data_IF_073924991388
#
_entry.id   IF_073924991388
#
_cell.length_a   1.000
_cell.length_b   1.000
_cell.length_c   1.000
_cell.angle_alpha   90.00
_cell.angle_beta   90.00
_cell.angle_gamma   90.00
#
_symmetry.space_group_name_H-M   'P 1'
#
loop_
_entity.id
_entity.type
_entity.pdbx_description
1 polymer ?
#
# COMPACT_ATOMS: atom_id res chain seq x y z
N UNK A 1 -4.76 -47.69 -14.07
CA UNK A 1 -4.41 -46.66 -13.10
C UNK A 1 -3.35 -46.56 -12.13
N UNK A 2 -2.68 -45.60 -12.52
CA UNK A 2 -1.50 -44.97 -12.28
C UNK A 2 -1.12 -45.11 -10.82
N UNK A 3 -0.14 -45.61 -10.29
CA UNK A 3 0.54 -45.66 -8.83
C UNK A 3 0.41 -44.41 -8.34
N UNK A 4 -0.34 -43.71 -7.54
CA UNK A 4 -0.09 -42.36 -7.02
C UNK A 4 1.30 -42.52 -6.35
N UNK A 5 2.02 -41.50 -6.51
CA UNK A 5 3.33 -41.38 -6.04
C UNK A 5 2.93 -40.33 -4.81
N UNK A 6 3.59 -41.52 -3.68
CA UNK A 6 3.80 -41.44 -2.10
C UNK A 6 4.37 -40.35 -1.52
N UNK A 7 5.11 -39.49 -2.25
CA UNK A 7 6.10 -37.94 -1.92
C UNK A 7 4.84 -37.14 -1.82
N UNK A 8 5.60 -35.84 -1.64
CA UNK A 8 4.72 -34.54 -1.85
C UNK A 8 5.49 -34.03 -3.09
N UNK A 9 4.40 -33.59 -3.45
CA UNK A 9 4.79 -32.80 -4.65
C UNK A 9 5.17 -31.09 -4.25
N UNK A 10 6.57 -30.94 -4.61
CA UNK A 10 6.59 -29.48 -4.68
C UNK A 10 6.97 -28.51 -5.97
N UNK A 11 5.87 -28.02 -6.43
CA UNK A 11 6.32 -26.56 -7.59
C UNK A 11 7.09 -25.82 -7.62
N UNK A 12 6.88 -25.29 -8.97
CA UNK A 12 8.02 -24.31 -9.28
C UNK A 12 7.74 -22.81 -7.86
N UNK A 13 8.48 -22.09 -7.83
CA UNK A 13 8.65 -20.84 -6.67
C UNK A 13 7.72 -20.16 -7.41
N UNK A 14 6.99 -19.37 -6.52
CA UNK A 14 5.83 -18.32 -6.75
C UNK A 14 6.97 -16.94 -6.66
N UNK A 15 6.97 -16.08 -7.06
CA UNK A 15 7.97 -15.01 -7.49
C UNK A 15 7.12 -13.39 -6.61
N UNK A 16 6.48 -13.06 -5.49
CA UNK A 16 5.79 -12.36 -5.21
C UNK A 16 6.88 -11.23 -4.12
N UNK A 17 7.55 -11.60 -3.78
CA UNK A 17 8.38 -11.28 -2.92
C UNK A 17 9.84 -11.38 -2.67
N UNK A 18 10.19 -10.48 -1.51
CA UNK A 18 11.81 -11.24 -1.35
C UNK A 18 11.93 -12.57 -0.92
N UNK A 19 11.20 -13.03 -0.26
CA UNK A 19 10.55 -14.51 0.30
C UNK A 19 10.37 -15.57 -1.22
N UNK A 20 10.75 -16.87 -1.11
CA UNK A 20 10.61 -17.59 -1.94
C UNK A 20 9.42 -18.80 -1.19
N UNK A 21 8.20 -18.32 -2.30
CA UNK A 21 6.94 -19.27 -2.12
C UNK A 21 6.86 -20.55 -2.81
N UNK A 22 6.87 -21.87 -1.78
CA UNK A 22 7.04 -22.74 -3.12
C UNK A 22 5.56 -24.03 -2.67
N UNK A 23 4.63 -24.04 -3.50
CA UNK A 23 3.39 -24.75 -3.28
C UNK A 23 3.97 -26.22 -2.76
N UNK A 24 3.35 -27.19 -2.28
CA UNK A 24 3.72 -28.69 -1.57
C UNK A 24 1.89 -29.09 -1.40
N UNK A 25 2.21 -29.89 -2.84
CA UNK A 25 0.92 -30.85 -2.84
C UNK A 25 1.19 -31.86 -2.42
N UNK A 26 0.35 -32.50 -1.34
CA UNK A 26 0.45 -33.84 -0.39
C UNK A 26 -0.83 -34.62 -0.51
N UNK A 27 -1.32 -35.80 -0.75
CA UNK A 27 -2.33 -36.40 -0.99
C UNK A 27 -3.58 -36.28 -0.19
N UNK A 28 -2.95 -35.20 0.81
CA UNK A 28 -4.54 -34.72 2.11
C UNK A 28 -4.73 -33.29 2.15
N UNK A 29 -3.74 -32.52 2.02
CA UNK A 29 -3.16 -31.43 2.01
C UNK A 29 -2.89 -30.45 0.59
N UNK A 30 -3.36 -29.31 0.47
CA UNK A 30 -2.57 -28.35 -0.24
C UNK A 30 -2.06 -27.52 0.32
N UNK A 31 -0.55 -26.86 0.47
CA UNK A 31 0.46 -26.51 1.43
C UNK A 31 1.11 -25.21 1.03
N UNK A 32 1.53 -24.18 1.20
CA UNK A 32 3.13 -22.98 0.69
C UNK A 32 4.04 -22.96 1.74
N UNK A 33 4.73 -23.19 1.37
CA UNK A 33 5.96 -22.71 2.20
C UNK A 33 6.64 -21.86 1.72
N UNK A 34 6.72 -20.76 3.10
CA UNK A 34 7.50 -19.37 2.62
C UNK A 34 8.49 -19.57 3.40
N UNK A 35 9.65 -19.18 2.25
CA UNK A 35 10.92 -19.65 3.09
C UNK A 35 11.97 -18.47 3.04
N UNK A 36 12.38 -17.80 4.21
CA UNK A 36 12.22 -16.47 5.10
C UNK A 36 13.97 -16.76 5.15
N UNK A 37 14.84 -15.91 4.62
CA UNK A 37 16.72 -15.66 4.89
C UNK A 37 16.57 -14.70 6.08
N UNK A 38 15.59 -13.72 6.41
CA UNK A 38 16.21 -12.95 7.71
C UNK A 38 15.09 -13.70 9.23
N UNK A 39 15.80 -13.98 9.96
CA UNK A 39 15.32 -14.45 11.03
C UNK A 39 14.01 -13.84 11.79
N UNK A 40 14.67 -12.60 12.12
CA UNK A 40 13.68 -11.29 12.66
C UNK A 40 12.48 -11.63 11.89
N UNK A 41 12.45 -11.05 10.80
CA UNK A 41 11.54 -11.27 9.76
C UNK A 41 10.29 -12.40 10.69
N UNK A 42 10.88 -13.92 9.96
CA UNK A 42 10.06 -14.61 10.27
C UNK A 42 9.86 -15.08 11.90
N UNK A 43 10.45 -14.50 12.59
CA UNK A 43 9.42 -14.37 13.80
C UNK A 43 8.53 -13.20 14.09
N UNK A 44 8.43 -12.29 13.24
CA UNK A 44 7.41 -11.15 13.18
C UNK A 44 6.39 -11.47 12.41
N UNK A 45 6.76 -12.29 11.30
CA UNK A 45 5.49 -13.44 10.48
C UNK A 45 4.71 -14.18 11.64
N UNK A 46 5.35 -15.24 12.15
CA UNK A 46 4.53 -15.99 13.12
C UNK A 46 3.87 -15.42 14.51
N UNK A 47 4.65 -14.36 15.19
CA UNK A 47 4.03 -13.53 15.63
C UNK A 47 2.59 -12.93 15.30
N UNK A 48 3.16 -12.21 14.21
CA UNK A 48 1.84 -11.22 13.93
C UNK A 48 0.66 -12.42 13.07
N UNK A 49 0.80 -13.86 12.66
CA UNK A 49 -0.05 -14.81 12.19
C UNK A 49 -1.04 -15.10 13.40
N UNK A 50 -0.36 -15.46 14.81
CA UNK A 50 -0.61 -15.63 16.10
C UNK A 50 -1.73 -14.40 16.86
N UNK A 51 -1.32 -13.65 16.20
CA UNK A 51 -2.62 -12.50 16.79
C UNK A 51 -3.58 -11.79 15.95
N UNK A 52 -3.55 -12.05 14.50
CA UNK A 52 -4.26 -11.89 13.47
C UNK A 52 -5.29 -12.82 13.67
N UNK A 53 -5.02 -14.39 13.67
CA UNK A 53 -5.96 -15.46 13.58
C UNK A 53 -7.33 -15.36 14.17
N UNK A 54 -7.15 -14.33 15.71
CA UNK A 54 -8.36 -14.68 16.54
C UNK A 54 -8.99 -13.04 15.56
N UNK A 55 -8.73 -12.76 14.99
CA UNK A 55 -9.46 -11.50 14.55
C UNK A 55 -9.96 -11.67 13.00
N UNK A 56 -9.06 -12.08 12.10
CA UNK A 56 -8.93 -12.08 10.95
C UNK A 56 -8.85 -13.52 9.79
N UNK A 57 -9.60 -13.74 9.00
CA UNK A 57 -9.64 -14.57 8.25
C UNK A 57 -8.25 -14.87 7.75
N UNK A 58 -7.48 -16.20 8.31
CA UNK A 58 -5.82 -16.24 7.92
C UNK A 58 -5.78 -17.35 7.38
N UNK A 59 -4.92 -18.22 6.43
CA UNK A 59 -4.79 -19.25 6.08
C UNK A 59 -3.99 -20.44 7.82
N UNK A 60 -4.08 -20.90 7.93
CA UNK A 60 -3.08 -21.70 8.55
C UNK A 60 -1.69 -22.29 8.89
N UNK A 61 -1.12 -21.63 9.74
CA UNK A 61 0.61 -22.29 9.92
C UNK A 61 0.37 -23.27 10.44
N UNK A 62 0.48 -24.40 9.75
CA UNK A 62 0.98 -26.23 10.22
C UNK A 62 3.18 -26.24 10.79
N UNK A 63 3.74 -25.64 10.02
CA UNK A 63 4.37 -26.01 10.58
C UNK A 63 5.89 -24.61 10.20
N UNK A 64 6.37 -24.58 11.39
CA UNK A 64 8.21 -23.71 11.87
C UNK A 64 9.03 -24.84 11.31
N UNK A 65 10.18 -24.70 10.51
CA UNK A 65 11.31 -25.13 10.51
C UNK A 65 12.40 -24.51 10.40
N UNK A 66 13.26 -24.41 10.88
CA UNK A 66 14.21 -23.56 10.86
C UNK A 66 15.57 -24.50 9.82
N UNK A 67 16.27 -24.21 9.23
CA UNK A 67 17.29 -24.73 8.85
C UNK A 67 18.65 -23.48 8.60
N UNK A 68 19.66 -24.30 8.31
CA UNK A 68 21.22 -23.19 8.67
C UNK A 68 20.83 -21.79 7.43
N UNK A 69 20.78 -20.71 7.40
CA UNK A 69 20.58 -19.53 7.04
C UNK A 69 19.39 -19.15 6.64
N UNK A 70 18.04 -20.33 7.24
CA UNK A 70 16.64 -20.18 6.63
C UNK A 70 15.62 -20.29 7.85
N UNK A 71 14.56 -19.62 7.73
CA UNK A 71 13.52 -20.49 8.42
C UNK A 71 12.05 -20.49 7.29
N UNK A 72 11.89 -21.50 7.01
CA UNK A 72 10.69 -22.01 6.11
C UNK A 72 9.37 -22.11 7.39
N UNK A 73 8.17 -21.63 6.72
CA UNK A 73 7.36 -21.11 7.33
C UNK A 73 5.80 -21.97 6.47
N UNK A 74 5.27 -23.07 7.01
CA UNK A 74 4.45 -23.73 6.12
C UNK A 74 3.13 -23.90 6.42
N UNK A 75 2.26 -23.11 5.53
CA UNK A 75 0.73 -22.32 5.49
C UNK A 75 -0.10 -23.41 4.62
N UNK A 76 -1.24 -23.63 5.41
CA UNK A 76 -2.84 -23.80 4.05
C UNK A 76 -2.41 -23.17 3.31
N UNK A 77 -2.90 -24.09 1.84
CA UNK A 77 -2.39 -23.01 0.67
C UNK A 77 -4.36 -23.10 0.35
N UNK A 78 -4.18 -21.63 0.31
CA UNK A 78 -5.99 -21.51 0.39
C UNK A 78 -6.58 -22.08 -1.22
N UNK A 79 -7.78 -22.20 -1.36
CA UNK A 79 -8.29 -22.34 -2.30
C UNK A 79 -8.40 -21.66 -3.69
N UNK A 80 -7.28 -21.34 -4.46
CA UNK A 80 -7.23 -20.04 -5.35
C UNK A 80 -7.86 -21.11 -6.62
N UNK A 81 -8.68 -20.16 -7.48
CA UNK A 81 -9.38 -20.46 -8.93
C UNK A 81 -8.08 -19.74 -9.36
N UNK A 82 -8.05 -20.54 -10.07
CA UNK A 82 -6.38 -20.46 -11.09
C UNK A 82 -6.46 -18.85 -11.42
N UNK A 83 -7.23 -18.04 -11.84
CA UNK A 83 -7.35 -16.40 -12.21
C UNK A 83 -7.66 -15.84 -11.60
N UNK A 84 -8.14 -15.94 -10.14
CA UNK A 84 -8.72 -15.03 -9.39
C UNK A 84 -8.48 -15.12 -7.78
N UNK A 85 -6.99 -15.43 -7.65
CA UNK A 85 -6.41 -15.69 -6.42
C UNK A 85 -5.72 -14.34 -5.21
N UNK A 86 -5.93 -13.50 -5.96
CA UNK A 86 -5.79 -12.38 -4.70
C UNK A 86 -6.89 -10.98 -5.12
N UNK A 87 -7.10 -10.20 -4.22
CA UNK A 87 -7.82 -8.54 -4.64
C UNK A 87 -7.32 -8.40 -5.98
N UNK A 88 -6.03 -8.58 -6.23
CA UNK A 88 -5.09 -7.76 -7.30
C UNK A 88 -5.95 -8.09 -8.68
N UNK A 89 -6.31 -9.38 -8.49
CA UNK A 89 -6.91 -10.03 -9.82
C UNK A 89 -8.40 -9.64 -9.93
N UNK A 90 -9.49 -9.15 -9.09
CA UNK A 90 -10.32 -9.11 -8.98
C UNK A 90 -10.16 -7.41 -9.33
N UNK A 91 -9.24 -6.74 -9.08
CA UNK A 91 -9.19 -5.21 -9.63
C UNK A 91 -8.80 -5.47 -11.54
N UNK A 92 -7.96 -6.27 -11.63
CA UNK A 92 -7.63 -6.43 -13.07
C UNK A 92 -9.03 -6.71 -13.92
N UNK A 93 -9.91 -7.91 -13.58
CA UNK A 93 -10.46 -8.36 -14.28
C UNK A 93 -11.82 -7.66 -14.35
N UNK A 94 -12.56 -6.57 -13.71
CA UNK A 94 -13.69 -6.30 -13.68
C UNK A 94 -14.02 -4.86 -14.38
N UNK A 95 -13.28 -4.93 -15.53
CA UNK A 95 -13.35 -3.29 -16.44
C UNK A 95 -14.96 -3.43 -17.14
N UNK A 96 -15.34 -5.04 -18.04
CA UNK A 96 -15.95 -4.78 -18.46
C UNK A 96 -17.39 -5.31 -18.08
N UNK A 97 -17.93 -4.78 -16.67
CA UNK A 97 -19.26 -5.36 -16.39
C UNK A 97 -19.85 -5.63 -15.14
N UNK A 98 -19.63 -6.86 -14.68
CA UNK A 98 -20.00 -7.45 -13.60
C UNK A 98 -19.17 -6.69 -12.04
N UNK A 99 -19.23 -5.64 -11.38
CA UNK A 99 -19.03 -5.36 -10.27
C UNK A 99 -19.28 -6.02 -9.08
N UNK A 100 -20.40 -7.32 -9.14
CA UNK A 100 -21.11 -7.62 -7.82
C UNK A 100 -19.71 -8.75 -7.02
N UNK A 101 -19.13 -9.28 -7.68
CA UNK A 101 -17.91 -9.94 -6.86
C UNK A 101 -17.36 -9.15 -6.06
N UNK A 102 -16.66 -7.64 -6.69
CA UNK A 102 -16.04 -6.88 -5.87
C UNK A 102 -16.48 -6.67 -4.97
N UNK A 103 -17.41 -5.87 -5.38
CA UNK A 103 -18.44 -4.83 -4.05
C UNK A 103 -18.77 -6.27 -3.14
N UNK A 104 -19.32 -6.73 -3.21
CA UNK A 104 -19.25 -7.74 -2.09
C UNK A 104 -18.20 -8.46 -1.38
N UNK A 105 -16.96 -8.44 -2.01
CA UNK A 105 -15.69 -8.88 -1.38
C UNK A 105 -15.31 -7.33 -0.81
N UNK A 106 -15.59 -6.36 -1.09
CA UNK A 106 -14.93 -4.72 -0.38
C UNK A 106 -16.25 -4.92 0.69
N UNK A 107 -17.13 -5.42 0.67
CA UNK A 107 -18.26 -5.23 2.05
C UNK A 107 -17.66 -6.11 3.31
N UNK A 108 -17.37 -7.36 2.36
CA UNK A 108 -16.96 -8.27 3.57
C UNK A 108 -15.53 -7.81 4.06
N UNK A 109 -14.38 -7.73 3.63
CA UNK A 109 -13.24 -7.42 3.91
C UNK A 109 -13.76 -6.15 5.34
N UNK A 110 -14.30 -4.43 4.51
CA UNK A 110 -14.76 -3.48 5.06
C UNK A 110 -15.66 -3.77 6.69
N UNK A 111 -16.53 -4.44 6.41
CA UNK A 111 -16.98 -5.26 7.60
C UNK A 111 -15.80 -5.51 8.77
N UNK A 112 -15.31 -6.58 8.31
CA UNK A 112 -14.15 -7.11 8.81
C UNK A 112 -13.44 -6.25 9.47
N UNK A 113 -12.55 -5.19 8.99
CA UNK A 113 -11.59 -4.31 9.78
C UNK A 113 -12.74 -2.86 10.79
N UNK A 114 -14.20 -2.97 10.13
CA UNK A 114 -14.85 -2.52 11.12
C UNK A 114 -15.04 -3.21 12.45
N UNK A 115 -14.99 -4.11 12.23
CA UNK A 115 -15.42 -4.72 13.68
C UNK A 115 -14.42 -5.09 14.37
N UNK A 116 -13.14 -5.08 14.18
CA UNK A 116 -11.62 -5.26 14.53
C UNK A 116 -11.34 -4.39 15.09
N UNK A 117 -11.61 -2.99 13.80
CA UNK A 117 -10.71 -1.57 14.81
C UNK A 117 -12.12 -1.18 15.77
N UNK A 118 -13.17 -1.41 15.87
CA UNK A 118 -14.18 -1.29 16.84
C UNK A 118 -13.92 -1.70 18.09
N UNK A 119 -13.41 -2.95 17.96
CA UNK A 119 -13.40 -3.75 19.33
C UNK A 119 -11.69 -3.51 20.13
N UNK A 120 -10.61 -3.58 19.55
CA UNK A 120 -9.56 -2.93 19.80
C UNK A 120 -8.79 -1.68 19.24
N UNK A 121 -9.52 -0.77 19.05
CA UNK A 121 -9.20 0.79 19.07
C UNK A 121 -9.31 1.28 20.44
N UNK A 122 -7.76 1.92 20.41
CA UNK A 122 -7.05 2.53 21.25
C UNK A 122 -6.02 3.60 20.86
N UNK A 123 -6.13 4.62 22.06
CA UNK A 123 -4.77 5.82 21.59
C UNK A 123 -3.76 5.70 22.22
N UNK A 124 -3.01 4.80 21.55
CA UNK A 124 -1.92 4.32 22.05
C UNK A 124 -0.41 5.16 21.65
N UNK A 125 0.44 5.29 22.78
CA UNK A 125 2.12 5.52 22.52
C UNK A 125 2.68 5.03 21.53
N UNK A 126 3.80 6.14 20.80
CA UNK A 126 4.43 5.48 19.40
C UNK A 126 4.89 4.13 19.65
N UNK A 127 5.72 3.51 21.44
CA UNK A 127 6.67 2.53 21.57
C UNK A 127 5.69 1.12 20.95
N UNK A 128 4.08 1.40 21.06
CA UNK A 128 3.25 0.43 21.45
C UNK A 128 2.92 0.19 19.81
N UNK A 129 3.04 1.09 19.13
CA UNK A 129 2.37 0.91 17.43
C UNK A 129 3.47 0.79 16.67
N UNK A 130 3.10 -0.47 15.46
CA UNK A 130 4.20 -0.80 14.56
C UNK A 130 5.16 0.12 13.53
N UNK A 131 6.12 0.47 13.95
CA UNK A 131 6.82 0.97 13.34
C UNK A 131 7.36 0.84 11.86
N UNK A 132 7.01 -0.43 11.49
CA UNK A 132 7.96 -0.91 10.29
C UNK A 132 8.12 0.55 9.34
N UNK A 133 6.40 0.50 8.48
CA UNK A 133 6.20 1.25 7.44
C UNK A 133 6.26 2.49 7.10
N UNK A 134 5.99 3.04 8.78
CA UNK A 134 6.15 4.66 8.59
C UNK A 134 7.53 5.10 9.40
N UNK A 135 7.20 4.89 11.24
CA UNK A 135 8.16 5.74 11.83
C UNK A 135 9.47 5.32 11.64
N UNK A 136 9.76 3.90 11.70
CA UNK A 136 10.89 3.42 11.57
C UNK A 136 12.08 3.69 9.83
N UNK A 137 11.00 4.49 8.86
CA UNK A 137 11.46 4.82 8.28
C UNK A 137 12.16 6.22 7.78
N UNK A 138 11.24 6.88 8.59
CA UNK A 138 11.47 8.67 8.96
C UNK A 138 12.69 8.69 9.89
N UNK A 139 13.14 8.12 11.06
CA UNK A 139 14.15 7.97 11.82
C UNK A 139 15.01 7.96 11.38
N UNK A 140 16.37 8.77 11.96
CA UNK A 140 17.41 9.08 11.36
C UNK A 140 18.37 7.59 11.20
N UNK A 141 18.64 7.48 10.15
CA UNK A 141 19.84 5.92 9.31
C UNK A 141 18.56 5.36 9.00
N UNK A 142 17.45 5.81 8.99
CA UNK A 142 16.05 4.87 8.36
C UNK A 142 16.02 4.89 6.51
N UNK A 143 14.88 4.49 5.87
CA UNK A 143 15.17 4.66 4.61
C UNK A 143 15.07 5.86 4.06
N UNK A 144 14.09 7.60 4.63
CA UNK A 144 14.61 8.84 4.31
C UNK A 144 15.87 9.16 4.13
N UNK A 145 16.56 8.81 5.04
CA UNK A 145 17.86 9.19 4.96
C UNK A 145 18.61 8.11 4.04
N UNK A 146 18.68 7.46 3.72
CA UNK A 146 19.11 6.73 3.11
C UNK A 146 18.88 7.05 1.04
N UNK A 147 17.71 7.28 1.29
CA UNK A 147 17.02 7.80 -0.23
C UNK A 147 17.46 9.38 -0.50
N UNK A 148 17.72 10.26 0.69
CA UNK A 148 17.56 11.51 0.24
C UNK A 148 19.07 12.67 0.93
N UNK A 149 19.70 11.55 1.73
CA UNK A 149 20.62 12.69 2.94
C UNK A 149 21.48 13.36 1.96
N UNK A 150 21.70 13.12 0.61
CA UNK A 150 22.64 13.70 -0.05
C UNK A 150 22.48 13.69 -1.82
N UNK A 151 20.79 13.54 -1.48
CA UNK A 151 20.33 14.08 -3.06
C UNK A 151 19.53 15.39 -3.39
N UNK A 152 20.29 16.22 -4.36
CA UNK A 152 19.49 17.02 -4.43
C UNK A 152 18.86 16.79 -5.87
N UNK A 153 17.73 16.43 -6.11
CA UNK A 153 16.88 15.60 -7.42
C UNK A 153 16.31 16.66 -8.49
N UNK A 154 16.75 16.53 -9.56
CA UNK A 154 16.69 17.42 -10.76
C UNK A 154 15.31 17.13 -11.11
N UNK A 155 14.30 17.89 -11.73
CA UNK A 155 12.88 18.30 -12.05
C UNK A 155 12.43 18.58 -13.67
N UNK A 156 13.66 18.43 -14.52
CA UNK A 156 13.63 18.56 -16.00
C UNK A 156 14.38 17.89 -16.09
N UNK A 157 14.58 17.63 -17.85
CA UNK A 157 15.14 17.00 -18.20
C UNK A 157 16.77 17.25 -18.59
N UNK A 158 17.18 18.22 -18.34
CA UNK A 158 18.10 19.01 -18.74
C UNK A 158 19.03 18.77 -17.64
N UNK A 159 19.05 18.52 -16.54
CA UNK A 159 19.73 18.12 -15.43
C UNK A 159 20.04 19.54 -14.44
N UNK A 160 19.22 20.65 -15.04
CA UNK A 160 19.70 22.47 -14.90
C UNK A 160 18.41 22.54 -13.63
N UNK A 161 18.28 23.44 -13.61
CA UNK A 161 17.33 24.39 -12.33
C UNK A 161 15.72 24.07 -13.32
N UNK A 162 14.64 23.87 -12.42
CA UNK A 162 14.67 23.44 -11.25
C UNK A 162 14.67 22.37 -10.64
N UNK A 163 15.89 21.89 -9.25
CA UNK A 163 16.08 21.23 -8.24
C UNK A 163 14.42 20.80 -7.59
N UNK A 164 14.78 20.04 -6.44
CA UNK A 164 13.92 20.23 -5.65
C UNK A 164 14.63 20.68 -4.23
N UNK A 165 15.27 21.57 -4.16
CA UNK A 165 15.77 22.36 -3.19
C UNK A 165 15.33 23.35 -3.52
N UNK A 166 14.91 23.78 -4.79
CA UNK A 166 14.36 25.21 -5.01
C UNK A 166 12.87 25.21 -5.01
N UNK A 167 12.51 24.05 -4.84
CA UNK A 167 10.67 24.19 -4.60
C UNK A 167 10.55 24.76 -3.08
N UNK A 168 11.31 25.00 -2.05
CA UNK A 168 10.82 25.87 -1.01
C UNK A 168 10.79 26.94 -0.77
N UNK A 169 11.57 27.76 -1.98
CA UNK A 169 11.50 29.33 -2.80
C UNK A 169 10.55 29.75 -3.54
N UNK A 170 10.88 28.61 -4.77
CA UNK A 170 9.94 28.88 -6.18
C UNK A 170 8.71 28.31 -5.96
N UNK A 171 8.49 27.58 -4.59
CA UNK A 171 6.89 26.29 -5.12
C UNK A 171 6.67 25.84 -6.12
N UNK A 172 5.77 25.37 -6.89
CA UNK A 172 5.22 24.41 -8.06
C UNK A 172 3.95 25.06 -8.09
N UNK A 173 3.87 25.06 -9.60
CA UNK A 173 1.94 25.27 -10.01
C UNK A 173 1.94 23.90 -10.69
N UNK A 174 0.37 23.37 -10.07
CA UNK A 174 -0.34 22.03 -10.12
C UNK A 174 -1.33 22.49 -10.44
N UNK A 175 -1.66 22.00 -11.66
CA UNK A 175 -2.82 22.15 -12.96
C UNK A 175 -3.37 23.49 -12.59
N UNK A 176 -2.49 24.96 -12.54
CA UNK A 176 -2.59 25.97 -12.32
C UNK A 176 -2.69 26.39 -11.58
N UNK A 177 -2.37 26.11 -10.27
CA UNK A 177 -3.07 26.52 -9.00
C UNK A 177 -1.40 26.04 -8.19
N UNK A 178 -0.85 27.46 -7.16
CA UNK A 178 0.51 27.31 -6.55
C UNK A 178 0.09 26.52 -4.89
N UNK A 179 1.56 26.11 -4.87
CA UNK A 179 1.61 25.25 -4.07
C UNK A 179 2.97 25.30 -3.53
N UNK A 180 3.72 25.62 -2.41
CA UNK A 180 4.85 25.47 -1.63
C UNK A 180 4.95 24.44 -1.50
N UNK A 181 6.62 23.92 -1.68
CA UNK A 181 6.53 22.66 -1.22
C UNK A 181 8.30 22.95 -0.32
N UNK A 182 8.36 23.42 0.59
CA UNK A 182 9.40 22.72 1.39
C UNK A 182 9.71 21.26 2.09
N UNK A 183 10.82 21.28 0.81
CA UNK A 183 11.42 19.51 1.11
C UNK A 183 12.11 19.37 2.35
N UNK A 184 12.91 20.22 2.57
CA UNK A 184 13.75 19.86 4.24
C UNK A 184 12.85 20.15 5.29
N UNK A 185 12.18 20.76 5.14
CA UNK A 185 10.84 21.00 6.09
C UNK A 185 10.12 19.88 6.31
N UNK A 186 9.63 19.24 5.19
CA UNK A 186 8.68 18.26 5.24
C UNK A 186 9.42 16.98 5.79
N UNK A 187 10.57 16.51 5.30
CA UNK A 187 11.98 15.77 5.95
C UNK A 187 12.00 15.75 7.16
N UNK A 188 11.66 17.17 7.97
CA UNK A 188 12.40 17.29 9.03
C UNK A 188 10.91 17.01 10.06
N UNK A 189 9.49 17.36 9.68
CA UNK A 189 8.53 17.12 9.87
C UNK A 189 8.08 15.85 10.22
N UNK A 190 8.24 15.28 9.17
CA UNK A 190 8.30 13.72 9.15
C UNK A 190 9.23 12.97 10.20
N UNK A 191 9.94 13.15 10.37
CA UNK A 191 10.86 12.44 11.39
C UNK A 191 10.30 12.83 13.40
N UNK A 192 9.23 14.16 13.32
CA UNK A 192 8.83 14.19 14.66
C UNK A 192 7.12 13.58 14.44
N UNK A 193 7.03 13.60 13.25
CA UNK A 193 5.10 13.27 12.96
C UNK A 193 4.66 11.91 13.82
N UNK A 194 5.19 11.18 14.26
CA UNK A 194 4.72 9.65 14.11
C UNK A 194 5.68 9.70 15.99
N UNK A 195 5.69 10.64 16.43
CA UNK A 195 6.22 11.07 18.08
C UNK A 195 5.20 10.78 19.04
N UNK A 196 3.99 11.14 18.55
CA UNK A 196 2.89 11.93 19.41
C UNK A 196 2.01 10.55 19.26
N UNK A 197 0.99 10.07 20.55
CA UNK A 197 0.35 9.08 20.44
C UNK A 197 -1.06 9.23 19.37
N UNK A 198 -1.41 8.14 19.14
CA UNK A 198 -1.87 7.92 18.02
C UNK A 198 -3.50 6.94 18.12
N UNK A 199 -4.59 7.10 17.51
CA UNK A 199 -5.83 6.34 17.23
C UNK A 199 -5.35 5.09 16.75
N UNK A 200 -4.99 3.51 17.18
CA UNK A 200 -4.59 2.66 16.76
C UNK A 200 -5.30 1.12 16.93
N UNK A 201 -5.38 -0.07 16.26
CA UNK A 201 -5.93 -1.02 16.34
C UNK A 201 -5.10 -2.15 15.73
N UNK A 202 -5.49 -3.46 16.26
CA UNK A 202 -4.77 -4.57 16.05
C UNK A 202 -5.37 -4.94 14.03
N UNK A 203 -4.43 -4.92 13.16
CA UNK A 203 -4.35 -5.08 11.85
C UNK A 203 -3.12 -5.59 11.09
N UNK A 204 -3.14 -6.23 9.99
CA UNK A 204 -2.19 -6.72 9.22
C UNK A 204 -1.08 -6.08 8.72
N UNK A 205 -1.22 -3.98 8.63
CA UNK A 205 -0.54 -3.41 8.61
C UNK A 205 -0.06 -3.10 7.55
N UNK A 206 -0.20 -3.50 6.42
CA UNK A 206 0.21 -3.20 4.46
C UNK A 206 -0.78 -4.08 4.10
N UNK A 207 -2.31 -3.78 3.87
CA UNK A 207 -3.37 -4.42 3.37
C UNK A 207 -3.07 -3.72 1.84
N UNK A 208 -2.50 -4.42 0.96
CA UNK A 208 -2.04 -4.18 -0.61
C UNK A 208 -2.70 -5.27 -1.34
N UNK A 209 -3.44 -4.68 -2.35
CA UNK A 209 -3.67 -5.84 -3.07
C UNK A 209 -3.61 -7.18 -3.37
N UNK A 210 -2.17 -7.25 -3.12
CA UNK A 210 -1.27 -8.53 -2.84
C UNK A 210 -1.35 -9.38 -1.73
N UNK A 211 -2.14 -8.57 -0.88
CA UNK A 211 -2.07 -9.14 0.77
C UNK A 211 -3.44 -9.70 0.88
N UNK A 212 -3.87 -9.69 0.16
CA UNK A 212 -5.62 -9.98 0.51
C UNK A 212 -6.01 -11.10 -0.84
N UNK A 213 -6.33 -11.99 0.24
CA UNK A 213 -7.07 -13.39 -0.94
C UNK A 213 -8.32 -13.26 -1.45
N UNK A 214 -8.52 -14.07 -2.30
CA UNK A 214 -10.22 -14.59 -2.71
C UNK A 214 -10.01 -15.61 -2.81
N UNK A 215 -11.07 -16.59 -2.09
CA UNK A 215 -11.76 -16.27 -0.50
C UNK A 215 -11.08 -14.79 0.42
N UNK A 216 -11.57 -13.91 0.99
CA UNK A 216 -11.01 -13.57 1.58
C UNK A 216 -10.30 -13.72 2.58
N UNK A 217 -8.89 -14.17 3.09
CA UNK A 217 -7.87 -13.42 4.16
C UNK A 217 -6.84 -12.72 3.76
N UNK A 218 -6.48 -12.80 4.87
CA UNK A 218 -4.94 -11.57 5.24
C UNK A 218 -4.11 -12.57 4.93
N UNK A 219 -2.84 -11.92 4.15
CA UNK A 219 -1.47 -12.48 3.75
C UNK A 219 -0.74 -11.60 4.31
N UNK A 220 1.02 -12.13 4.49
CA UNK A 220 1.81 -11.56 5.19
C UNK A 220 1.99 -10.53 6.38
N UNK A 221 2.25 -11.13 6.94
CA UNK A 221 1.91 -11.16 8.83
C UNK A 221 3.10 -9.86 9.47
N UNK A 222 4.33 -10.03 8.57
CA UNK A 222 5.32 -9.41 9.42
C UNK A 222 5.11 -7.79 9.64
N UNK A 223 4.24 -7.25 9.01
CA UNK A 223 3.69 -5.99 9.84
C UNK A 223 2.03 -5.93 10.77
N UNK A 224 2.48 -7.14 11.04
CA UNK A 224 0.77 -7.46 12.01
C UNK A 224 1.18 -7.00 12.99
N UNK A 225 0.23 -5.80 14.12
CA UNK A 225 0.17 -5.77 15.23
C UNK A 225 -0.93 -4.70 15.43
N UNK A 226 -0.17 -4.15 16.21
CA UNK A 226 -0.97 -2.65 16.58
C UNK A 226 -0.85 -1.61 15.45
N UNK A 227 -1.42 -1.42 14.67
CA UNK A 227 -1.22 -0.06 13.99
C UNK A 227 -2.09 0.66 13.98
N UNK A 228 -1.36 2.05 13.40
CA UNK A 228 -2.37 3.09 13.39
C UNK A 228 -3.53 3.11 11.97
N UNK A 229 -4.59 3.36 12.89
CA UNK A 229 -6.06 3.57 12.28
C UNK A 229 -5.53 4.36 10.92
N UNK A 230 -4.53 5.87 10.92
CA UNK A 230 -4.94 6.22 9.80
C UNK A 230 -3.78 6.24 8.93
N UNK A 231 -2.35 4.89 9.60
CA UNK A 231 -1.52 4.15 8.98
C UNK A 231 -2.08 3.54 7.62
N UNK A 232 -3.14 2.17 8.26
CA UNK A 232 -4.46 1.47 7.46
C UNK A 232 -4.45 2.23 6.50
N UNK A 233 -5.41 3.18 6.90
CA UNK A 233 -6.46 4.01 6.03
C UNK A 233 -5.51 4.66 4.87
N UNK A 234 -4.39 5.19 4.94
CA UNK A 234 -3.42 5.55 3.74
C UNK A 234 -2.65 4.41 3.22
N UNK A 235 -2.41 3.77 3.93
CA UNK A 235 -1.78 2.64 3.26
C UNK A 235 -2.85 1.89 1.63
N UNK A 236 -4.15 1.44 2.32
CA UNK A 236 -4.93 0.46 1.07
C UNK A 236 -5.40 1.68 0.29
N UNK A 237 -5.44 3.14 0.63
CA UNK A 237 -5.95 3.76 -0.25
C UNK A 237 -4.90 4.54 -1.20
N UNK A 238 -3.82 4.61 -0.56
CA UNK A 238 -2.87 5.09 -2.32
C UNK A 238 -2.48 4.11 -2.48
N UNK A 239 -2.02 2.96 -1.96
CA UNK A 239 -1.78 1.45 -3.02
C UNK A 239 -2.83 1.17 -3.88
N UNK A 240 -4.11 1.26 -3.82
CA UNK A 240 -5.10 1.07 -4.91
C UNK A 240 -5.16 2.15 -5.75
N UNK A 241 -5.20 3.56 -5.02
CA UNK A 241 -5.06 4.48 -6.06
C UNK A 241 -3.97 5.05 -6.89
N UNK A 242 -2.77 4.58 -6.43
CA UNK A 242 -1.48 5.00 -7.39
C UNK A 242 -0.57 3.88 -7.46
N UNK A 243 0.03 3.20 -6.60
CA UNK A 243 1.11 2.27 -6.25
C UNK A 243 0.42 0.77 -6.95
N UNK A 244 -0.21 -0.04 -6.57
CA UNK A 244 -0.74 -1.03 -6.82
C UNK A 244 -1.06 -1.31 -8.70
N UNK A 245 -2.21 -0.21 -8.98
CA UNK A 245 -2.54 0.02 -10.66
C UNK A 245 -1.47 -0.03 -11.15
N UNK A 246 -0.45 0.63 -11.23
CA UNK A 246 0.67 1.49 -12.33
C UNK A 246 1.98 1.17 -11.81
N UNK A 247 2.36 1.53 -11.01
CA UNK A 247 4.01 1.82 -10.39
C UNK A 247 4.63 0.93 -10.05
N UNK A 248 3.91 0.26 -8.98
CA UNK A 248 4.65 -0.78 -8.42
C UNK A 248 4.84 -2.53 -9.47
N UNK A 249 3.73 -2.44 -10.06
CA UNK A 249 3.87 -3.16 -11.30
C UNK A 249 5.01 -2.88 -12.37
N UNK A 250 5.22 -1.61 -12.64
CA UNK A 250 6.11 -1.22 -13.54
C UNK A 250 7.60 -0.86 -13.44
N UNK A 251 7.63 -1.26 -12.42
CA UNK A 251 9.02 -1.42 -11.34
C UNK A 251 9.38 -2.14 -10.88
N UNK A 252 8.42 -3.42 -10.71
CA UNK A 252 8.87 -4.74 -10.46
C UNK A 252 8.11 -5.61 -10.97
N UNK A 253 8.25 -5.63 -12.15
CA UNK A 253 7.32 -6.45 -13.35
C UNK A 253 7.56 -8.09 -12.84
N UNK A 254 8.71 -8.40 -12.93
CA UNK A 254 8.79 -9.84 -11.66
C UNK A 254 7.54 -10.75 -10.85
N UNK A 255 7.50 -9.58 -10.15
CA UNK A 255 6.10 -9.69 -8.98
C UNK A 255 4.76 -10.07 -9.94
N UNK A 256 5.01 -9.98 -10.87
CA UNK A 256 3.15 -9.71 -11.83
C UNK A 256 3.35 -10.90 -12.48
N UNK A 257 4.35 -11.79 -12.78
CA UNK A 257 4.37 -12.65 -14.05
C UNK A 257 2.91 -13.66 -13.85
N UNK A 258 2.62 -14.03 -12.92
CA UNK A 258 1.72 -14.57 -12.68
C UNK A 258 0.14 -14.05 -12.60
N UNK A 259 0.46 -12.90 -12.60
CA UNK A 259 -1.20 -11.98 -12.82
C UNK A 259 -1.11 -11.26 -13.64
N UNK A 260 -1.00 -11.94 -15.52
CA UNK A 260 -0.65 -11.05 -16.55
C UNK A 260 -1.95 -9.81 -16.93
N UNK A 261 -2.93 -10.06 -16.59
CA UNK A 261 -4.17 -9.18 -16.62
C UNK A 261 -3.43 -7.43 -15.85
N UNK A 262 -2.22 -7.77 -15.14
CA UNK A 262 -1.94 -6.44 -14.39
C UNK A 262 -1.36 -5.51 -15.25
N UNK A 263 -0.51 -6.63 -16.15
CA UNK A 263 0.24 -5.58 -17.19
C UNK A 263 -0.72 -5.01 -18.08
N UNK A 264 -2.40 -5.30 -18.66
CA UNK A 264 -2.96 -4.70 -19.44
C UNK A 264 -4.04 -3.62 -18.81
N UNK A 265 -3.83 -3.30 -17.59
CA UNK A 265 -4.62 -2.59 -16.59
C UNK A 265 -3.92 -1.05 -16.44
N UNK A 266 -2.16 -1.20 -16.66
CA UNK A 266 -1.02 -0.27 -16.32
C UNK A 266 -1.53 1.12 -17.07
N UNK A 267 -2.01 0.90 -18.46
CA UNK A 267 -2.42 2.45 -18.97
C UNK A 267 -3.48 2.88 -18.64
N UNK A 268 -4.32 1.94 -18.32
CA UNK A 268 -6.05 2.41 -17.74
C UNK A 268 -5.33 3.57 -16.35
N UNK A 269 -4.52 2.87 -15.58
CA UNK A 269 -4.11 2.98 -14.04
C UNK A 269 -3.14 4.70 -14.39
N UNK A 270 -2.32 4.40 -14.94
CA UNK A 270 -1.08 5.27 -15.20
C UNK A 270 -1.40 6.88 -15.47
N UNK A 271 -1.40 8.00 -14.48
CA UNK A 271 -1.61 9.21 -14.87
C UNK A 271 -0.86 10.07 -16.35
N UNK A 272 -1.82 10.76 -16.20
CA UNK A 272 -0.81 11.95 -17.59
C UNK A 272 -0.23 13.07 -16.61
N UNK A 273 1.23 13.16 -17.08
CA UNK A 273 1.77 14.15 -16.46
C UNK A 273 2.57 15.05 -17.36
N UNK A 274 2.47 16.18 -17.42
CA UNK A 274 3.42 17.50 -18.14
C UNK A 274 3.95 18.16 -17.40
N UNK A 275 5.24 18.80 -17.71
CA UNK A 275 5.84 19.46 -16.68
C UNK A 275 6.68 20.79 -17.71
N UNK A 276 6.49 22.08 -17.43
CA UNK A 276 7.66 22.91 -18.13
C UNK A 276 7.98 24.15 -16.87
N UNK A 277 8.87 24.55 -17.64
CA UNK A 277 10.20 25.58 -16.67
C UNK A 277 9.69 26.80 -16.83
N UNK A 278 8.68 27.75 -16.48
CA UNK A 278 8.21 28.85 -16.72
C UNK A 278 8.76 30.04 -15.08
N UNK A 279 9.07 31.10 -16.08
CA UNK A 279 9.62 32.36 -15.08
C UNK A 279 10.46 31.93 -13.93
N UNK A 280 10.77 30.63 -14.06
CA UNK A 280 11.62 30.32 -12.73
C UNK A 280 11.35 29.21 -12.07
N UNK A 281 10.36 29.35 -12.27
CA UNK A 281 8.92 28.08 -11.53
C UNK A 281 8.71 26.78 -12.42
N UNK A 282 8.44 25.64 -11.90
CA UNK A 282 7.91 24.67 -12.27
C UNK A 282 6.48 24.60 -12.54
N UNK A 283 6.04 24.25 -13.65
CA UNK A 283 4.39 24.20 -14.21
C UNK A 283 3.77 22.99 -14.54
N UNK A 284 3.27 22.12 -13.39
CA UNK A 284 2.76 21.14 -13.91
C UNK A 284 1.50 20.57 -13.92
N UNK A 285 1.30 20.04 -15.42
CA UNK A 285 -0.25 19.79 -15.11
C UNK A 285 -0.05 18.04 -15.63
N UNK A 286 -1.62 17.56 -14.08
CA UNK A 286 -1.47 15.99 -14.29
C UNK A 286 -3.11 15.93 -14.35
N UNK A 287 -3.25 14.86 -14.83
CA UNK A 287 -4.65 13.79 -14.57
C UNK A 287 -4.37 12.84 -13.87
N UNK A 288 -5.03 12.23 -12.79
CA UNK A 288 -5.58 11.13 -12.39
C UNK A 288 -6.02 10.09 -13.07
N UNK A 289 -5.54 9.02 -13.38
CA UNK A 289 -6.33 7.93 -13.63
C UNK A 289 -6.33 6.54 -13.11
N UNK A 290 -7.91 6.15 -13.15
CA UNK A 290 -8.07 5.17 -11.81
C UNK A 290 -8.96 4.01 -12.68
N UNK A 291 -8.53 2.78 -12.66
CA UNK A 291 -9.78 2.34 -13.48
C UNK A 291 -10.99 1.84 -12.98
N UNK A 292 -12.01 1.54 -13.59
CA UNK A 292 -13.52 1.02 -12.66
C UNK A 292 -13.74 0.87 -11.28
N UNK A 293 -13.00 -0.72 -11.71
CA UNK A 293 -12.30 -1.61 -10.45
C UNK A 293 -12.39 -0.54 -9.02
N UNK A 294 -10.82 -0.37 -9.73
CA UNK A 294 -10.32 0.52 -8.41
C UNK A 294 -10.52 1.65 -8.12
N UNK A 295 -11.30 2.78 -8.69
CA UNK A 295 -12.47 3.56 -8.53
C UNK A 295 -13.66 2.98 -7.10
N UNK A 296 -14.37 2.36 -7.81
CA UNK A 296 -15.00 1.14 -6.77
C UNK A 296 -14.96 0.60 -5.51
N UNK A 297 -13.66 -0.36 -5.75
CA UNK A 297 -12.99 -0.81 -4.45
C UNK A 297 -12.52 0.59 -3.78
N UNK A 298 -12.16 1.96 -3.88
CA UNK A 298 -11.73 2.83 -3.45
C UNK A 298 -12.80 3.54 -2.42
N UNK A 299 -13.72 3.59 -3.18
CA UNK A 299 -15.39 4.40 -2.69
C UNK A 299 -16.16 3.35 -1.77
N UNK A 300 -16.09 2.12 -2.34
CA UNK A 300 -16.31 1.28 -1.04
C UNK A 300 -15.79 0.83 0.44
N UNK A 301 -14.38 1.45 0.02
CA UNK A 301 -13.37 1.45 1.43
C UNK A 301 -13.75 2.65 2.08
N UNK A 302 -13.92 3.78 1.50
CA UNK A 302 -14.17 5.11 2.05
C UNK A 302 -15.27 5.36 2.52
N UNK A 303 -16.61 4.78 1.99
CA UNK A 303 -17.77 4.78 2.35
C UNK A 303 -18.42 3.85 3.82
N UNK A 304 -17.69 2.53 3.23
CA UNK A 304 -17.81 1.56 4.53
C UNK A 304 -16.70 1.64 5.55
N UNK A 305 -15.82 2.06 5.73
CA UNK A 305 -14.85 1.66 6.49
C UNK A 305 -14.45 3.18 7.09
N UNK A 306 -13.88 3.86 6.03
CA UNK A 306 -12.88 5.20 6.56
C UNK A 306 -14.22 6.50 6.94
N UNK A 307 -15.43 6.33 6.47
CA UNK A 307 -16.46 7.38 7.19
C UNK A 307 -16.85 7.43 8.67
N UNK A 308 -17.18 5.53 8.86
CA UNK A 308 -17.85 5.45 9.99
C UNK A 308 -16.39 5.74 11.11
N UNK A 309 -15.36 5.50 10.39
CA UNK A 309 -13.65 5.18 11.64
C UNK A 309 -13.45 7.00 12.09
N UNK A 310 -13.94 7.59 10.86
CA UNK A 310 -13.36 9.29 10.95
C UNK A 310 -14.42 9.75 11.87
N UNK A 311 -16.13 9.15 11.85
CA UNK A 311 -17.01 10.27 12.89
C UNK A 311 -16.32 9.50 14.44
N UNK A 312 -16.01 8.47 14.60
CA UNK A 312 -15.50 7.69 15.49
C UNK A 312 -14.44 8.54 16.03
N UNK A 313 -13.31 8.15 15.82
CA UNK A 313 -12.13 8.61 16.49
C UNK A 313 -11.50 9.80 16.05
N UNK A 314 -11.79 10.85 14.73
CA UNK A 314 -11.34 11.79 14.34
C UNK A 314 -12.38 13.17 13.88
N UNK A 315 -12.73 13.38 15.00
CA UNK A 315 -13.88 14.27 15.14
C UNK A 315 -13.40 15.81 14.63
N UNK A 316 -14.73 16.81 13.84
CA UNK A 316 -13.93 17.84 13.21
C UNK A 316 -13.03 17.74 12.16
N UNK A 317 -12.76 16.74 11.41
CA UNK A 317 -11.72 16.61 10.26
C UNK A 317 -11.02 16.22 10.47
N UNK A 318 -10.58 16.15 11.94
CA UNK A 318 -9.18 15.44 12.27
C UNK A 318 -8.46 14.64 11.62
N UNK A 319 -9.16 13.43 10.56
CA UNK A 319 -8.63 12.65 9.88
C UNK A 319 -7.43 13.02 8.63
N UNK A 320 -8.19 14.24 8.38
CA UNK A 320 -7.23 14.86 7.00
C UNK A 320 -6.07 15.11 7.82
N UNK A 321 -5.40 15.89 9.10
CA UNK A 321 -4.46 16.20 9.67
C UNK A 321 -3.63 14.68 10.12
N UNK A 322 -4.21 13.72 10.44
CA UNK A 322 -3.94 12.30 11.02
C UNK A 322 -3.42 11.59 9.87
N UNK A 323 -4.27 11.89 8.85
CA UNK A 323 -3.61 10.61 7.01
C UNK A 323 -2.05 11.61 6.45
N UNK A 324 -1.84 12.74 6.51
CA UNK A 324 -0.67 13.70 6.32
C UNK A 324 0.32 12.99 6.35
N UNK A 325 0.80 12.58 7.10
CA UNK A 325 2.49 12.04 7.47
C UNK A 325 2.79 10.59 6.92
N UNK A 326 1.23 9.92 7.08
CA UNK A 326 1.10 8.14 6.72
C UNK A 326 1.24 8.76 5.10
N UNK A 327 0.44 9.19 4.55
CA UNK A 327 0.22 9.63 2.65
C UNK A 327 1.90 9.87 2.50
N UNK A 328 2.19 11.09 3.35
CA UNK A 328 3.62 11.26 2.58
C UNK A 328 4.89 10.52 2.59
N UNK A 329 4.74 9.11 3.87
CA UNK A 329 5.64 8.38 3.82
C UNK A 329 5.22 7.47 3.08
N UNK A 330 3.65 6.98 2.18
CA UNK A 330 3.44 6.26 1.32
C UNK A 330 4.23 6.82 -0.03
N UNK A 331 4.06 8.06 -0.59
CA UNK A 331 4.42 9.22 -1.22
C UNK A 331 6.17 8.87 -1.39
N UNK A 332 7.18 8.87 -0.42
CA UNK A 332 8.24 9.37 -0.48
C UNK A 332 9.44 8.37 -0.05
N UNK A 333 8.59 7.24 0.94
CA UNK A 333 8.92 6.47 1.50
C UNK A 333 9.04 4.88 1.39
N UNK A 334 8.50 5.04 -0.13
CA UNK A 334 8.15 3.42 -0.69
C UNK A 334 9.15 3.47 -1.78
N UNK A 335 9.40 3.97 -2.56
CA UNK A 335 10.68 4.34 -3.95
C UNK A 335 11.39 5.39 -3.75
N UNK A 336 12.79 5.22 -3.94
CA UNK A 336 13.68 6.34 -4.05
C UNK A 336 13.26 7.13 -5.44
N UNK A 337 13.26 8.56 -5.23
CA UNK A 337 12.52 9.72 -6.29
C UNK A 337 13.52 9.67 -7.04
N UNK A 338 15.15 9.51 -6.86
CA UNK A 338 16.01 9.73 -7.89
C UNK A 338 16.35 8.43 -8.74
N UNK A 339 15.39 6.86 -8.53
CA UNK A 339 15.69 6.04 -9.66
C UNK A 339 14.13 5.96 -10.41
N UNK A 340 13.36 7.21 -10.06
CA UNK A 340 12.07 6.86 -11.04
C UNK A 340 12.03 7.84 -12.47
N UNK A 341 11.34 7.36 -12.96
CA UNK A 341 11.31 8.53 -14.24
C UNK A 341 10.88 9.55 -13.81
N UNK A 342 11.61 10.80 -14.80
CA UNK A 342 11.12 11.99 -14.50
C UNK A 342 9.56 12.49 -14.08
N UNK A 343 8.49 11.63 -15.36
CA UNK A 343 7.19 11.42 -15.11
C UNK A 343 6.67 10.80 -13.74
N UNK A 344 7.24 9.95 -13.64
CA UNK A 344 6.35 9.19 -12.46
C UNK A 344 7.00 9.76 -10.95
N UNK A 345 8.18 10.52 -10.94
CA UNK A 345 8.73 11.31 -9.82
C UNK A 345 8.03 12.76 -9.69
N UNK A 346 7.69 13.36 -10.60
CA UNK A 346 7.08 14.68 -10.81
C UNK A 346 5.71 14.20 -10.22
N UNK A 347 5.14 13.10 -10.96
CA UNK A 347 3.65 12.78 -9.91
C UNK A 347 3.73 12.63 -8.53
N UNK A 348 4.65 12.15 -8.23
CA UNK A 348 4.39 11.79 -6.95
C UNK A 348 5.07 13.13 -6.24
N UNK A 349 5.57 13.70 -6.28
CA UNK A 349 6.15 15.68 -5.83
C UNK A 349 4.53 16.42 -6.28
N UNK A 350 3.96 16.04 -7.23
CA UNK A 350 2.89 16.69 -7.05
C UNK A 350 1.76 15.96 -6.27
N UNK A 351 1.70 14.71 -5.99
CA UNK A 351 1.00 14.10 -4.54
C UNK A 351 1.28 14.88 -3.40
N UNK A 352 2.75 14.79 -3.08
CA UNK A 352 3.33 15.07 -2.03
C UNK A 352 2.43 16.93 -1.37
N UNK A 353 2.83 17.45 -2.93
CA UNK A 353 2.70 19.03 -2.54
C UNK A 353 1.27 18.77 -1.97
N UNK A 354 0.16 18.28 -3.03
CA UNK A 354 -1.47 18.58 -2.71
C UNK A 354 -1.79 17.68 -1.11
N UNK A 355 -0.91 17.03 -0.47
CA UNK A 355 -1.06 16.13 0.37
C UNK A 355 -0.58 17.20 1.38
N UNK A 356 0.31 18.12 1.20
CA UNK A 356 1.21 19.01 2.10
C UNK A 356 0.34 20.32 2.29
N UNK A 357 -0.35 20.57 1.13
CA UNK A 357 -1.38 21.78 1.04
C UNK A 357 -2.29 21.91 2.66
N UNK A 358 -2.37 23.29 3.00
CA UNK A 358 -3.01 23.85 3.76
C UNK A 358 -4.76 23.29 3.71
N UNK A 359 -5.08 23.61 2.61
CA UNK A 359 -6.30 22.98 2.68
C UNK A 359 -6.10 21.45 2.11
N UNK A 360 -5.69 20.57 2.35
CA UNK A 360 -5.90 19.24 2.13
C UNK A 360 -6.74 18.53 2.32
N UNK A 361 -7.43 18.05 1.37
CA UNK A 361 -8.89 17.28 1.28
C UNK A 361 -8.47 15.70 1.00
N UNK A 362 -8.73 14.59 1.86
CA UNK A 362 -8.65 13.41 1.30
C UNK A 362 -9.25 13.06 0.10
N UNK A 363 -10.66 13.40 0.34
CA UNK A 363 -11.83 13.13 -0.77
C UNK A 363 -11.17 14.05 -1.93
N UNK A 364 -11.01 15.10 -2.11
CA UNK A 364 -10.22 15.67 -3.25
C UNK A 364 -8.97 15.15 -4.00
N UNK A 365 -8.52 14.30 -2.69
CA UNK A 365 -6.56 13.90 -3.15
C UNK A 365 -7.07 12.56 -3.61
N UNK A 366 -8.66 12.15 -3.33
CA UNK A 366 -8.54 10.69 -4.12
C UNK A 366 -9.22 10.35 -5.22
N UNK A 367 -10.00 11.74 -5.43
CA UNK A 367 -11.16 11.75 -6.27
C UNK A 367 -12.21 10.80 -6.32
N UNK A 368 -12.66 11.24 -4.99
CA UNK A 368 -13.94 10.45 -4.09
C UNK A 368 -15.10 11.30 -4.32
N UNK A 369 -14.95 12.58 -4.99
CA UNK A 369 -16.55 13.16 -5.25
C UNK A 369 -17.93 12.55 -5.52
N UNK A 370 -18.77 12.75 -4.94
CA UNK A 370 -20.37 11.98 -4.85
C UNK A 370 -20.91 11.43 -6.60
N UNK A 371 -20.32 11.53 -7.38
CA UNK A 371 -21.04 11.38 -8.80
C UNK A 371 -20.46 9.66 -9.12
N UNK A 372 -19.93 8.97 -8.20
CA UNK A 372 -19.44 7.88 -8.63
C UNK A 372 -20.31 6.32 -7.86
N UNK A 373 -21.94 7.15 -6.93
CA UNK A 373 -22.63 6.34 -6.26
C UNK A 373 -23.64 6.14 -7.66
N UNK A 374 -23.51 5.23 -8.37
CA UNK A 374 -25.02 4.59 -9.10
C UNK A 374 -25.83 4.90 -7.91
N UNK A 375 -27.28 5.79 -8.29
CA UNK A 375 -28.28 5.77 -7.56
C UNK A 375 -29.18 4.76 -8.16
N UNK A 376 -29.24 3.18 -7.36
CA UNK A 376 -29.84 1.86 -7.79
C UNK A 376 -30.36 1.63 -9.47
#
# INVERSE_FOLDING_TARGET
>A
MRPSNPFPRIGAPLKFSRNRLYPIDTRRRRLIAKCMTDHNEARAEVLGHQLLRDWYPVPTLHHRVRIPGRTVLIYERLPVDTDRGLLLDLLNTTDDGDHSTLDAYMRRMTSTYLHVFTETAELSPPSTVVGKLYRDRALPGGRLDHYYAHNDIPLTQAQDRPRLSDLARTGLYVNGRHHQLDWDGTLSWLRGAFDTPVWSAISQGDPTDVNLAVPLAWLDYDTAGRNAIAGEIANFSFYTAVLGGWLVPTLNPQAFIQHPATFDQIPANTPRVSAHPHAGTLHIRFTDRLSQARRLALSRYWALLVSPLAARYFPGGALSEALRPYLAMRIIGVFDLVRLSLEQRLYLLTKLALCMAPDFSPTRFFDLTESSCPTR
#
